data_IF_851789373680
#
_entry.id   IF_851789373680
#
_cell.length_a   1.000
_cell.length_b   1.000
_cell.length_c   1.000
_cell.angle_alpha   90.00
_cell.angle_beta   90.00
_cell.angle_gamma   90.00
#
_symmetry.space_group_name_H-M   'P 1'
#
loop_
_entity.id
_entity.type
_entity.pdbx_description
1 polymer ?
#
# COMPACT_ATOMS: atom_id res chain seq x y z
N UNK A 1 1.41 -6.69 -33.26
CA UNK A 1 2.21 -6.94 -31.52
C UNK A 1 2.75 -5.77 -30.59
N UNK A 2 3.42 -4.59 -30.75
CA UNK A 2 3.79 -3.40 -30.51
C UNK A 2 2.93 -2.28 -29.98
N UNK A 3 1.92 -2.25 -30.69
CA UNK A 3 0.28 -1.46 -30.00
C UNK A 3 0.08 -1.98 -28.98
N UNK A 4 -0.34 -3.32 -28.08
CA UNK A 4 -0.66 -3.59 -27.33
C UNK A 4 0.16 -3.14 -25.95
N UNK A 5 1.20 -3.25 -26.28
CA UNK A 5 2.11 -2.87 -24.99
C UNK A 5 2.11 -1.56 -24.10
N UNK A 6 1.71 -0.31 -25.56
CA UNK A 6 2.14 0.94 -25.20
C UNK A 6 0.91 1.49 -24.90
N UNK A 7 -0.34 0.60 -24.91
CA UNK A 7 -1.80 0.86 -24.07
C UNK A 7 -1.44 0.74 -23.04
N UNK A 8 -0.99 -0.38 -22.57
CA UNK A 8 -0.75 -0.97 -21.54
C UNK A 8 0.22 0.16 -20.60
N UNK A 9 1.13 0.15 -20.89
CA UNK A 9 2.22 1.94 -20.17
C UNK A 9 1.37 2.87 -20.19
N UNK A 10 0.23 3.11 -20.84
CA UNK A 10 -0.58 4.41 -21.16
C UNK A 10 -1.37 4.21 -19.96
N UNK A 11 -2.40 3.11 -20.07
CA UNK A 11 -3.53 2.52 -18.81
C UNK A 11 -2.28 2.85 -17.54
N UNK A 12 -1.49 2.56 -17.11
CA UNK A 12 -0.64 2.56 -15.74
C UNK A 12 -0.34 3.58 -16.14
N UNK A 13 -0.02 4.79 -16.66
CA UNK A 13 0.21 6.45 -16.48
C UNK A 13 -1.00 6.80 -16.18
N UNK A 14 -2.09 6.39 -16.50
CA UNK A 14 -3.53 6.87 -16.64
C UNK A 14 -3.73 6.93 -14.83
N UNK A 15 -3.18 5.74 -14.35
CA UNK A 15 -3.83 5.21 -13.10
C UNK A 15 -2.46 6.01 -11.93
N UNK A 16 -1.56 6.56 -12.66
CA UNK A 16 -0.85 7.59 -11.98
C UNK A 16 -1.34 9.08 -11.77
N UNK A 17 -2.33 9.35 -13.29
CA UNK A 17 -2.76 10.67 -13.21
C UNK A 17 -4.65 11.06 -13.06
N UNK A 18 -5.02 9.35 -12.61
CA UNK A 18 -5.94 9.35 -11.83
C UNK A 18 -5.80 9.97 -10.79
N UNK A 19 -7.13 11.32 -10.17
CA UNK A 19 -7.25 11.98 -9.16
C UNK A 19 -7.13 11.11 -7.85
N UNK A 20 -6.28 11.43 -7.08
CA UNK A 20 -6.27 11.10 -5.74
C UNK A 20 -7.93 11.19 -5.31
N UNK A 21 -8.46 10.37 -5.02
CA UNK A 21 -9.83 10.13 -4.73
C UNK A 21 -9.71 10.76 -3.41
N UNK A 22 -11.18 12.04 -3.24
CA UNK A 22 -11.14 12.50 -1.83
C UNK A 22 -11.36 11.93 -1.14
N UNK A 23 -10.05 11.95 0.23
CA UNK A 23 -10.71 11.59 1.42
C UNK A 23 -12.16 11.48 1.85
N UNK A 24 -13.11 10.44 2.18
CA UNK A 24 -14.59 10.12 2.37
C UNK A 24 -14.14 10.98 3.82
N UNK A 25 -13.39 10.45 4.87
CA UNK A 25 -13.22 11.66 5.83
C UNK A 25 -11.73 11.91 6.50
N UNK A 26 -11.60 13.06 6.69
CA UNK A 26 -10.33 13.50 6.90
C UNK A 26 -10.14 12.56 8.33
N UNK A 27 -8.91 12.06 8.48
CA UNK A 27 -8.73 11.90 9.94
C UNK A 27 -7.94 13.05 10.97
N UNK A 28 -7.85 13.51 12.25
CA UNK A 28 -7.53 14.01 12.69
C UNK A 28 -6.07 14.50 12.29
N UNK A 29 -5.19 15.33 12.16
CA UNK A 29 -3.72 15.56 12.17
C UNK A 29 -2.97 14.76 13.35
N UNK A 30 -2.39 14.39 13.39
CA UNK A 30 -1.25 14.44 14.64
C UNK A 30 -1.02 12.89 15.39
N UNK A 31 -1.45 11.40 14.94
CA UNK A 31 -1.36 10.36 15.38
C UNK A 31 -1.88 9.71 15.08
N UNK A 32 -2.65 9.56 13.83
CA UNK A 32 -2.83 8.03 13.20
C UNK A 32 -2.18 6.83 13.25
N UNK A 33 -2.93 6.21 14.03
CA UNK A 33 -2.12 4.71 13.48
C UNK A 33 -2.64 3.89 13.13
N UNK A 34 -2.30 2.44 12.22
CA UNK A 34 -2.80 2.21 11.38
C UNK A 34 -2.42 0.57 11.38
N UNK A 35 -3.06 -0.09 11.36
CA UNK A 35 -2.48 -1.68 11.19
C UNK A 35 -3.32 -2.68 10.05
N UNK A 36 -2.59 -2.65 9.06
CA UNK A 36 -2.84 -3.33 7.79
C UNK A 36 -2.52 -4.82 7.98
N UNK A 37 -3.95 -5.87 8.15
CA UNK A 37 -3.85 -7.05 8.06
C UNK A 37 -3.63 -7.63 6.82
N UNK A 38 -2.67 -8.35 6.79
CA UNK A 38 -1.86 -9.13 5.58
C UNK A 38 -1.76 -10.27 5.96
N UNK A 39 -2.89 -11.23 6.67
CA UNK A 39 -2.89 -12.87 6.50
C UNK A 39 -2.87 -13.37 5.44
N UNK A 40 -2.97 -12.88 4.72
CA UNK A 40 -3.47 -13.61 2.92
C UNK A 40 -2.50 -14.20 2.83
N UNK A 41 -2.35 -14.62 1.05
CA UNK A 41 -1.62 -15.26 0.67
C UNK A 41 -0.29 -14.33 -0.29
N UNK A 42 0.66 -14.72 -0.39
CA UNK A 42 1.58 -13.43 -0.99
C UNK A 42 0.83 -12.89 -2.28
N UNK A 43 -0.07 -13.49 -3.06
CA UNK A 43 -0.66 -12.43 -3.78
C UNK A 43 -1.39 -11.28 -3.62
N UNK A 44 -2.25 -11.38 -2.86
CA UNK A 44 -2.71 -10.12 -1.71
C UNK A 44 -1.97 -9.36 -1.41
N UNK A 45 -0.81 -9.29 -0.35
CA UNK A 45 0.47 -9.22 0.27
C UNK A 45 0.85 -8.21 -1.19
N UNK A 46 1.25 -8.39 -2.24
CA UNK A 46 1.53 -7.91 -3.07
C UNK A 46 1.11 -6.50 -3.87
N UNK A 47 -1.02 -7.23 -4.20
CA UNK A 47 -1.30 -6.58 -4.50
C UNK A 47 -2.21 -5.17 -3.43
N UNK A 48 -1.60 -5.16 -1.99
CA UNK A 48 -2.01 -4.58 -1.20
C UNK A 48 -0.89 -3.33 -1.20
N UNK A 49 0.19 -3.12 -1.33
CA UNK A 49 1.77 -2.25 -1.53
C UNK A 49 1.25 -1.26 -2.10
N UNK A 50 0.43 -0.75 -3.15
CA UNK A 50 0.39 0.31 -3.70
C UNK A 50 -1.26 1.41 -2.66
N UNK A 51 -2.26 0.66 -1.88
CA UNK A 51 -2.86 1.12 -0.88
C UNK A 51 -2.10 1.35 0.15
N UNK A 52 -1.13 0.86 0.66
CA UNK A 52 -0.38 1.06 1.77
C UNK A 52 0.24 2.21 1.01
N UNK A 53 0.99 2.32 0.19
CA UNK A 53 1.44 3.34 0.18
C UNK A 53 0.99 4.78 -0.58
N UNK A 54 -0.03 4.37 -0.65
CA UNK A 54 -1.32 5.72 -0.87
C UNK A 54 -1.55 6.32 0.42
N UNK A 55 -2.22 5.29 1.25
CA UNK A 55 -1.93 5.79 3.01
C UNK A 55 -0.98 6.55 3.37
N UNK A 56 0.11 6.22 3.02
CA UNK A 56 1.20 7.05 4.02
C UNK A 56 1.55 8.48 3.07
N UNK A 57 0.98 8.51 1.74
CA UNK A 57 1.34 9.86 1.17
C UNK A 57 -0.27 10.00 1.63
N UNK A 58 -1.70 10.15 1.92
CA UNK A 58 -2.35 10.75 2.93
C UNK A 58 -2.16 10.93 4.35
N UNK A 59 -1.33 10.31 4.90
CA UNK A 59 -1.05 10.44 6.76
C UNK A 59 0.71 10.48 6.16
N UNK A 60 1.51 11.15 6.15
CA UNK A 60 2.72 11.42 6.54
C UNK A 60 3.13 10.81 7.49
N UNK A 61 2.82 11.36 8.53
CA UNK A 61 3.07 11.31 10.39
C UNK A 61 2.20 10.24 10.48
N UNK A 62 1.57 9.07 10.00
CA UNK A 62 0.99 8.01 10.71
C UNK A 62 1.99 6.98 10.87
N UNK A 63 1.80 6.26 12.15
CA UNK A 63 2.37 5.21 12.28
C UNK A 63 1.75 3.86 11.55
N UNK A 64 2.39 3.55 10.89
CA UNK A 64 2.11 2.15 9.77
C UNK A 64 2.68 0.83 10.43
N UNK A 65 1.56 -0.09 11.02
CA UNK A 65 2.22 -1.59 11.18
C UNK A 65 1.16 -2.53 10.64
N UNK A 66 2.19 -3.60 10.05
CA UNK A 66 2.04 -4.70 9.44
C UNK A 66 1.92 -6.01 10.04
N UNK A 67 0.36 -6.52 10.34
CA UNK A 67 0.10 -7.68 10.91
C UNK A 67 0.48 -8.77 9.79
N UNK A 68 1.58 -9.83 9.78
CA UNK A 68 1.94 -10.34 8.54
C UNK A 68 2.31 -11.61 9.23
N UNK A 69 2.43 -12.63 8.41
CA UNK A 69 2.90 -14.24 8.40
C UNK A 69 4.81 -14.01 8.12
N UNK A 70 5.65 -14.58 8.94
CA UNK A 70 6.84 -14.22 8.20
C UNK A 70 7.22 -14.43 7.09
N UNK A 71 6.52 -15.34 6.14
CA UNK A 71 6.81 -14.88 4.74
C UNK A 71 6.50 -13.75 3.87
N UNK A 72 5.52 -13.25 4.66
CA UNK A 72 5.24 -11.93 4.14
C UNK A 72 5.50 -10.66 4.50
N UNK A 73 6.08 -10.85 5.35
CA UNK A 73 6.93 -9.84 6.47
C UNK A 73 8.09 -9.80 5.56
N UNK A 74 8.97 -10.86 5.29
CA UNK A 74 10.09 -10.49 4.35
C UNK A 74 9.81 -9.42 2.77
N UNK A 75 8.63 -9.89 2.23
CA UNK A 75 8.27 -9.23 1.04
C UNK A 75 7.74 -7.94 1.95
N UNK A 76 7.19 -7.99 2.63
CA UNK A 76 6.50 -6.19 3.05
C UNK A 76 7.99 -5.05 3.50
N UNK A 77 8.96 -5.88 3.92
CA UNK A 77 10.32 -5.22 4.99
C UNK A 77 10.93 -4.41 3.96
N UNK A 78 10.68 -4.80 2.66
CA UNK A 78 11.18 -3.51 1.44
C UNK A 78 10.07 -2.20 1.39
N UNK A 79 9.27 -2.27 1.72
CA UNK A 79 8.03 -0.98 1.46
C UNK A 79 8.57 -0.11 2.29
N UNK A 80 8.65 1.36 1.58
CA UNK A 80 8.96 2.23 2.74
C UNK A 80 8.19 2.82 3.66
N UNK A 81 7.02 2.58 3.53
CA UNK A 81 5.90 3.19 3.94
C UNK A 81 5.56 2.41 5.29
N UNK A 82 5.84 1.17 5.76
CA UNK A 82 5.68 0.26 6.72
C UNK A 82 6.85 0.53 8.28
N UNK A 83 6.33 0.90 9.01
CA UNK A 83 7.27 1.40 10.22
C UNK A 83 7.69 -0.25 11.30
N UNK A 84 6.40 -0.87 11.24
CA UNK A 84 6.80 -1.56 12.43
C UNK A 84 5.69 -3.44 11.51
N UNK A 85 6.03 -4.08 12.50
CA UNK A 85 5.58 -5.51 12.06
C UNK A 85 5.38 -6.48 13.52
N UNK A 86 3.49 -7.18 13.19
CA UNK A 86 3.10 -8.09 14.37
C UNK A 86 3.39 -9.38 13.11
N UNK A 87 4.36 -10.51 13.67
CA UNK A 87 4.09 -11.78 13.03
C UNK A 87 2.67 -12.51 13.60
N UNK A 88 2.24 -13.37 13.00
CA UNK A 88 0.84 -14.07 13.02
C UNK A 88 1.13 -15.69 12.67
N UNK A 89 2.55 -16.22 12.46
CA UNK A 89 2.70 -17.73 12.05
C UNK A 89 3.07 -18.61 12.84
#
# INVERSE_FOLDING_TARGET
MISQYYNLRRRIALWTTARKPALVYSLAPGKVKALFVMAGLMGDTIMSIPAIMAFRDNYPDAKITALATSKSQELLSMVPAIDDFMVCD
#
